data_IF_935430437867
#
_entry.id   IF_935430437867
#
_cell.length_a   1.000
_cell.length_b   1.000
_cell.length_c   1.000
_cell.angle_alpha   90.00
_cell.angle_beta   90.00
_cell.angle_gamma   90.00
#
_symmetry.space_group_name_H-M   'P 1'
#
loop_
_entity.id
_entity.type
_entity.pdbx_description
1 polymer ?
#
# COMPACT_ATOMS: atom_id res chain seq x y z
N UNK A 1 13.20 10.85 -0.38
CA UNK A 1 13.74 9.26 -1.26
C UNK A 1 12.42 8.47 -1.75
N UNK A 2 12.00 8.72 -3.16
CA UNK A 2 10.31 8.31 -3.88
C UNK A 2 10.04 7.24 -4.61
N UNK A 3 9.93 6.84 -4.21
CA UNK A 3 9.52 5.27 -4.45
C UNK A 3 7.94 5.40 -5.69
N UNK A 4 8.10 5.41 -6.85
CA UNK A 4 7.08 5.13 -7.82
C UNK A 4 5.94 3.89 -7.78
N UNK A 5 4.77 4.11 -7.73
CA UNK A 5 3.59 2.77 -7.58
C UNK A 5 3.11 3.04 -8.79
N UNK A 6 2.89 1.94 -9.24
CA UNK A 6 1.98 1.64 -10.82
C UNK A 6 1.22 0.81 -10.41
N UNK A 7 0.34 0.42 -11.38
CA UNK A 7 -0.83 -0.82 -11.23
C UNK A 7 -0.17 -2.00 -11.59
N UNK A 8 1.12 -2.13 -11.58
CA UNK A 8 2.23 -3.28 -11.36
C UNK A 8 2.64 -3.61 -10.18
N UNK A 9 2.43 -2.95 -9.02
CA UNK A 9 3.06 -2.71 -8.45
C UNK A 9 2.18 -3.59 -7.05
N UNK A 10 2.95 -4.74 -6.13
CA UNK A 10 2.10 -5.37 -5.16
C UNK A 10 1.95 -4.92 -4.32
N UNK A 11 0.60 -4.94 -3.52
CA UNK A 11 0.63 -3.99 -2.05
C UNK A 11 0.39 -5.37 -1.23
N UNK A 12 1.00 -5.59 -0.30
CA UNK A 12 1.26 -6.75 0.86
C UNK A 12 0.71 -6.26 1.91
N UNK A 13 -0.88 -6.19 2.34
CA UNK A 13 -1.26 -5.19 3.63
C UNK A 13 -1.85 -6.72 4.65
N UNK A 14 -2.10 -6.43 5.37
CA UNK A 14 -2.70 -7.21 6.29
C UNK A 14 -4.50 -6.98 5.89
N UNK A 15 -5.17 -7.70 5.03
CA UNK A 15 -6.86 -7.49 4.66
C UNK A 15 -6.89 -6.84 3.63
N UNK A 16 -5.46 -6.27 2.72
CA UNK A 16 -5.53 -6.33 1.40
C UNK A 16 -6.06 -6.71 0.50
N UNK A 17 -6.13 -8.30 0.30
CA UNK A 17 -6.95 -8.84 -0.66
C UNK A 17 -8.19 -8.61 -0.45
N UNK A 18 -8.64 -8.67 0.42
CA UNK A 18 -10.44 -8.30 0.90
C UNK A 18 -10.98 -7.27 0.65
N UNK A 19 -10.06 -5.56 1.38
CA UNK A 19 -10.21 -4.59 0.49
C UNK A 19 -9.96 -4.07 -0.93
N UNK A 20 -9.13 -4.93 -1.38
CA UNK A 20 -9.07 -5.36 -3.49
C UNK A 20 -10.62 -5.52 -4.23
N UNK A 21 -11.37 -6.76 -2.95
CA UNK A 21 -12.23 -7.29 -3.83
C UNK A 21 -13.72 -6.41 -3.31
N UNK A 22 -13.69 -5.93 -1.97
CA UNK A 22 -14.55 -4.65 -1.63
C UNK A 22 -14.96 -3.52 -2.86
N UNK A 23 -13.30 -3.44 -2.98
CA UNK A 23 -13.42 -1.92 -3.94
C UNK A 23 -13.73 -2.12 -5.38
N UNK A 24 -12.86 -3.74 -5.62
CA UNK A 24 -13.55 -4.16 -7.38
C UNK A 24 -15.16 -4.29 -7.04
N UNK A 25 -16.02 -4.67 -6.27
CA UNK A 25 -16.95 -5.47 -5.84
C UNK A 25 -17.70 -3.99 -6.08
N UNK A 26 -17.29 -2.99 -5.28
CA UNK A 26 -18.00 -1.49 -5.52
C UNK A 26 -17.61 -0.71 -6.50
N UNK A 27 -16.90 -1.10 -7.94
CA UNK A 27 -17.15 -0.79 -8.88
C UNK A 27 -15.91 0.61 -8.93
N UNK A 28 -15.01 0.58 -7.51
CA UNK A 28 -14.39 1.79 -7.08
C UNK A 28 -12.65 1.44 -7.76
N UNK A 29 -12.99 0.61 -8.88
CA UNK A 29 -11.05 0.20 -9.32
C UNK A 29 -10.62 -0.50 -8.44
N UNK A 30 -9.32 -0.85 -8.86
CA UNK A 30 -8.13 -1.24 -7.74
C UNK A 30 -7.58 -0.52 -5.99
N UNK A 31 -7.75 -1.63 -5.61
CA UNK A 31 -7.25 -0.96 -4.01
C UNK A 31 -5.80 0.23 -4.21
N UNK A 32 -6.02 1.20 -3.91
CA UNK A 32 -5.11 2.61 -3.74
C UNK A 32 -4.09 2.28 -2.65
N UNK A 33 -2.69 2.62 -2.53
CA UNK A 33 -1.59 2.40 -1.44
C UNK A 33 -2.05 3.37 -0.52
N UNK A 34 -2.96 4.16 -0.48
CA UNK A 34 -3.37 4.82 0.34
C UNK A 34 -4.62 4.73 1.31
N UNK A 35 -5.10 3.50 0.93
CA UNK A 35 -6.12 2.78 1.40
C UNK A 35 -5.77 1.84 2.70
N UNK A 36 -4.14 1.52 2.67
CA UNK A 36 -3.45 0.49 3.54
C UNK A 36 -2.30 1.21 4.09
N UNK A 37 -1.55 1.64 3.23
CA UNK A 37 -0.46 2.39 4.08
C UNK A 37 -0.71 3.86 4.61
N UNK A 38 -0.58 4.49 6.05
CA UNK A 38 -1.16 5.76 6.45
C UNK A 38 0.17 6.17 7.14
N UNK A 39 0.41 7.28 7.56
CA UNK A 39 1.62 7.75 8.45
C UNK A 39 1.86 7.24 9.59
N UNK A 40 2.87 6.58 10.00
CA UNK A 40 3.14 5.96 11.29
C UNK A 40 3.18 3.99 10.69
N UNK A 41 3.12 3.69 9.31
CA UNK A 41 2.96 2.68 9.55
C UNK A 41 4.52 2.21 9.28
N UNK A 42 4.84 1.07 9.23
CA UNK A 42 6.17 0.60 9.12
C UNK A 42 6.30 0.00 7.66
N UNK A 43 6.51 0.10 6.99
CA UNK A 43 6.87 -0.17 5.52
C UNK A 43 8.08 -1.55 4.70
N UNK A 44 8.08 -1.92 4.15
CA UNK A 44 9.10 -3.06 3.34
C UNK A 44 9.15 -2.96 1.87
N UNK A 45 9.69 -2.11 0.90
CA UNK A 45 9.59 -1.30 -0.01
C UNK A 45 10.53 -2.57 -0.91
N UNK A 46 10.29 -3.53 -1.80
CA UNK A 46 11.26 -3.90 -2.94
C UNK A 46 10.85 -3.40 -4.28
N UNK A 47 11.77 -2.96 -4.42
CA UNK A 47 11.71 -1.64 -5.74
C UNK A 47 12.92 -2.27 -6.71
N UNK A 48 12.92 -1.62 -7.56
CA UNK A 48 13.72 -1.84 -9.07
C UNK A 48 14.25 -0.42 -9.40
N UNK A 49 15.51 -0.06 -10.17
CA UNK A 49 15.86 1.36 -10.17
C UNK A 49 16.22 1.16 -11.60
N UNK A 50 14.84 2.18 -12.28
CA UNK A 50 14.06 2.56 -12.95
C UNK A 50 14.88 3.96 -13.57
N UNK A 51 16.55 3.78 -13.46
CA UNK A 51 16.99 4.90 -13.56
C UNK A 51 17.36 6.49 -13.39
N UNK A 52 16.20 7.02 -13.50
CA UNK A 52 16.30 8.28 -12.17
C UNK A 52 15.77 8.07 -11.09
N UNK A 53 15.03 7.24 -10.92
CA UNK A 53 13.18 6.85 -9.75
C UNK A 53 13.56 5.35 -9.67
N UNK A 54 13.18 4.73 -8.39
CA UNK A 54 12.88 4.30 -7.77
C UNK A 54 11.23 3.45 -8.12
N UNK A 55 11.37 2.55 -8.92
CA UNK A 55 10.13 2.03 -9.07
C UNK A 55 9.52 0.70 -8.27
N UNK A 56 8.40 0.82 -7.19
CA UNK A 56 8.03 -0.22 -6.26
C UNK A 56 7.76 -1.24 -7.02
N UNK A 57 8.50 -2.50 -6.94
CA UNK A 57 7.53 -3.72 -7.24
C UNK A 57 6.67 -4.25 -6.08
N UNK A 58 7.07 -4.37 -4.79
CA UNK A 58 6.10 -4.95 -3.82
C UNK A 58 6.30 -3.84 -2.86
N UNK A 59 5.15 -3.86 -2.12
CA UNK A 59 5.52 -2.98 -1.03
C UNK A 59 4.50 -3.87 0.77
N UNK A 60 5.26 -3.98 1.37
CA UNK A 60 4.38 -4.81 2.85
C UNK A 60 4.17 -3.92 3.83
N UNK A 61 3.14 -3.83 4.20
CA UNK A 61 3.00 -3.13 5.76
C UNK A 61 3.09 -4.38 6.55
N UNK A 62 4.12 -4.03 7.18
CA UNK A 62 4.97 -4.92 8.49
C UNK A 62 4.54 -4.42 9.66
N UNK A 63 4.38 -3.29 10.79
CA UNK A 63 4.49 -2.53 11.65
C UNK A 63 3.17 -1.79 11.47
N UNK A 64 1.55 -2.21 11.24
CA UNK A 64 0.89 -0.99 11.25
C UNK A 64 1.16 -0.41 12.35
N UNK A 65 0.39 1.01 12.62
CA UNK A 65 0.32 2.11 13.45
C UNK A 65 -0.25 0.98 14.47
N UNK A 66 -0.28 1.47 15.99
CA UNK A 66 -1.20 1.06 16.65
C UNK A 66 -2.70 1.18 16.63
N UNK A 67 -3.54 0.78 16.97
CA UNK A 67 -4.93 0.57 16.71
C UNK A 67 -5.39 2.40 17.40
N UNK A 68 -4.75 2.60 18.57
CA UNK A 68 -5.07 3.86 19.07
C UNK A 68 -4.93 5.05 18.25
N UNK A 69 -3.63 5.26 17.36
CA UNK A 69 -3.15 6.18 16.30
C UNK A 69 -4.23 6.29 15.34
N UNK A 70 -5.61 5.25 15.11
CA UNK A 70 -6.93 5.72 14.17
C UNK A 70 -7.20 7.01 14.70
N UNK A 71 -7.58 7.81 13.57
CA UNK A 71 -8.65 9.07 14.11
C UNK A 71 -10.14 8.10 14.43
N UNK A 72 -10.30 8.27 15.73
CA UNK A 72 -11.89 8.28 16.29
C UNK A 72 -12.74 8.52 15.48
N UNK A 73 -13.65 8.12 14.71
CA UNK A 73 -14.61 8.15 13.88
C UNK A 73 -15.84 8.90 14.54
#
# INVERSE_FOLDING_TARGET
MNFNVDENTYILAKGAGTKTRAKKAAGQGGLTIADVVHEGDGVVVKFVNAGRSLLATEIEVRNPRPASALPVK
#
